data_IF_143180674844
#
_entry.id   IF_143180674844
#
_cell.length_a   1.000
_cell.length_b   1.000
_cell.length_c   1.000
_cell.angle_alpha   90.00
_cell.angle_beta   90.00
_cell.angle_gamma   90.00
#
_symmetry.space_group_name_H-M   'P 1'
#
loop_
_entity.id
_entity.type
_entity.pdbx_description
1 polymer ?
#
# COMPACT_ATOMS: atom_id res chain seq x y z
N UNK A 1 -4.46 -22.21 -12.58
CA UNK A 1 -3.20 -22.61 -11.53
C UNK A 1 -2.91 -21.42 -11.07
N UNK A 2 -2.59 -20.99 -10.33
CA UNK A 2 -2.15 -19.59 -9.55
C UNK A 2 -0.85 -20.42 -9.41
N UNK A 3 0.18 -19.76 -10.20
CA UNK A 3 1.52 -19.93 -9.65
C UNK A 3 2.21 -18.84 -9.22
N UNK A 4 3.11 -19.30 -8.13
CA UNK A 4 3.57 -18.07 -7.29
C UNK A 4 5.35 -18.39 -7.87
N UNK A 5 5.84 -16.88 -7.89
CA UNK A 5 6.69 -17.24 -8.16
C UNK A 5 8.30 -16.13 -7.31
N UNK A 6 7.98 -16.75 -5.85
CA UNK A 6 8.36 -15.85 -4.84
C UNK A 6 7.99 -16.41 -3.42
N UNK A 7 8.75 -16.64 -2.31
CA UNK A 7 8.29 -16.93 -0.79
C UNK A 7 7.96 -15.56 0.00
N UNK A 8 7.43 -15.43 0.75
CA UNK A 8 7.43 -13.97 1.41
C UNK A 8 8.85 -13.82 1.81
N UNK A 9 9.74 -14.68 2.34
CA UNK A 9 11.23 -14.78 2.56
C UNK A 9 12.32 -13.68 1.08
N UNK A 10 11.57 -14.35 -0.03
CA UNK A 10 12.23 -13.31 -1.17
C UNK A 10 12.03 -12.10 -1.73
N UNK A 11 11.31 -10.98 -0.85
CA UNK A 11 10.34 -9.82 -0.87
C UNK A 11 12.33 -9.46 -1.56
N UNK A 12 13.13 -8.97 -0.98
CA UNK A 12 14.71 -8.13 -1.72
C UNK A 12 14.97 -8.88 -2.89
N UNK A 13 14.53 -10.23 -3.30
CA UNK A 13 14.99 -10.67 -4.73
C UNK A 13 13.79 -9.86 -5.46
N UNK A 14 12.78 -10.10 -5.31
CA UNK A 14 11.18 -9.82 -6.01
C UNK A 14 11.78 -8.29 -6.23
N UNK A 15 11.98 -7.05 -5.16
CA UNK A 15 12.33 -6.19 -5.65
C UNK A 15 13.53 -6.07 -6.60
N UNK A 16 14.90 -6.56 -6.51
CA UNK A 16 15.60 -6.91 -7.16
C UNK A 16 15.40 -6.68 -8.81
N UNK A 17 14.86 -7.64 -9.15
CA UNK A 17 14.91 -8.36 -9.98
C UNK A 17 13.22 -7.26 -10.98
N UNK A 18 12.76 -6.52 -10.46
CA UNK A 18 12.06 -5.31 -11.20
C UNK A 18 10.35 -6.13 -10.95
N UNK A 19 10.51 -6.91 -10.10
CA UNK A 19 8.81 -8.07 -10.22
C UNK A 19 7.89 -7.61 -10.44
N UNK A 20 6.64 -7.61 -11.62
CA UNK A 20 5.46 -6.98 -12.02
C UNK A 20 4.56 -8.27 -12.37
N UNK A 21 4.69 -9.36 -11.85
CA UNK A 21 3.52 -10.49 -11.67
C UNK A 21 2.47 -10.05 -10.63
N UNK A 22 2.80 -9.37 -9.86
CA UNK A 22 1.29 -8.83 -9.34
C UNK A 22 0.11 -8.86 -9.33
N UNK A 23 -0.96 -9.08 -8.64
CA UNK A 23 -2.41 -9.15 -8.92
C UNK A 23 -2.88 -8.66 -7.66
N UNK A 24 -4.38 -8.11 -8.02
CA UNK A 24 -5.20 -7.34 -7.34
C UNK A 24 -6.15 -9.03 -7.44
N UNK A 25 -6.77 -9.36 -6.21
CA UNK A 25 -8.19 -9.83 -6.07
C UNK A 25 -8.86 -9.42 -5.04
N UNK A 26 -10.50 -10.11 -6.09
CA UNK A 26 -11.72 -10.30 -5.24
C UNK A 26 -11.86 -11.57 -4.79
N UNK A 27 -12.09 -11.83 -3.03
CA UNK A 27 -12.93 -13.04 -2.63
C UNK A 27 -14.62 -12.58 -2.69
N UNK A 28 -15.18 -13.53 -2.99
CA UNK A 28 -16.73 -13.46 -2.95
C UNK A 28 -17.05 -14.49 -1.93
N UNK A 29 -17.20 -14.60 -0.66
CA UNK A 29 -17.24 -15.29 0.69
C UNK A 29 -18.83 -16.13 0.41
N UNK A 30 -20.01 -15.31 -0.21
CA UNK A 30 -21.03 -16.17 -0.26
C UNK A 30 -21.29 -16.83 -1.80
N UNK A 31 -20.19 -16.68 -2.99
CA UNK A 31 -19.97 -17.96 -3.56
C UNK A 31 -18.74 -18.77 -3.67
N UNK A 32 -17.82 -18.39 -2.55
CA UNK A 32 -16.64 -18.95 -2.45
C UNK A 32 -15.51 -18.89 -3.56
N UNK A 33 -15.55 -17.67 -4.67
CA UNK A 33 -15.23 -17.42 -5.58
C UNK A 33 -13.96 -16.32 -5.55
N UNK A 34 -12.97 -16.57 -6.19
CA UNK A 34 -11.87 -15.49 -6.08
C UNK A 34 -11.78 -15.16 -7.63
N UNK A 35 -11.60 -13.80 -7.93
CA UNK A 35 -11.98 -13.01 -9.60
C UNK A 35 -10.32 -12.22 -9.59
N UNK A 36 -9.61 -12.58 -10.10
CA UNK A 36 -8.29 -11.48 -10.37
C UNK A 36 -8.91 -10.22 -11.04
N UNK A 37 -9.00 -9.29 -10.21
CA UNK A 37 -9.56 -7.81 -10.99
C UNK A 37 -8.38 -7.28 -11.64
N UNK A 38 -6.70 -6.95 -10.96
CA UNK A 38 -6.11 -6.58 -12.02
C UNK A 38 -4.76 -7.97 -11.78
N UNK A 39 -3.66 -7.55 -13.08
CA UNK A 39 -2.46 -8.36 -13.16
C UNK A 39 -1.37 -7.48 -14.14
N UNK A 40 -0.06 -7.79 -13.76
CA UNK A 40 0.95 -7.08 -13.95
C UNK A 40 1.30 -5.91 -13.34
N UNK A 41 0.98 -6.11 -11.76
CA UNK A 41 1.21 -5.16 -10.83
C UNK A 41 2.70 -5.09 -10.55
N UNK A 42 3.42 -3.92 -10.11
CA UNK A 42 4.85 -3.97 -9.96
C UNK A 42 5.03 -3.68 -8.48
N UNK A 43 5.38 -4.67 -7.59
CA UNK A 43 5.66 -4.83 -6.39
C UNK A 43 3.84 -4.75 -5.79
N UNK A 44 2.96 -5.37 -6.04
CA UNK A 44 1.41 -4.86 -5.07
C UNK A 44 1.61 -5.38 -3.87
N UNK A 45 1.38 -4.32 -2.91
CA UNK A 45 1.85 -4.73 -1.53
C UNK A 45 0.65 -4.40 -0.42
N UNK A 46 0.35 -3.26 -1.08
CA UNK A 46 -0.99 -3.49 -0.15
C UNK A 46 -2.27 -2.58 -0.98
N UNK A 47 -3.59 -2.79 -0.37
CA UNK A 47 -4.72 -2.39 -1.16
C UNK A 47 -5.73 -2.30 -0.32
N UNK A 48 -7.01 -1.27 -0.17
CA UNK A 48 -7.72 -0.78 0.28
C UNK A 48 -8.92 -0.15 -0.23
N UNK A 49 -10.19 -0.65 -0.08
CA UNK A 49 -11.49 -0.24 -0.58
C UNK A 49 -11.39 0.98 -0.19
N UNK A 50 -12.49 2.04 -0.88
CA UNK A 50 -13.33 3.29 -0.75
C UNK A 50 -14.14 3.43 0.36
N UNK A 51 -14.65 3.82 1.05
CA UNK A 51 -15.89 4.55 1.92
C UNK A 51 -17.13 3.84 1.61
N UNK A 52 -17.32 4.08 0.14
CA UNK A 52 -18.47 4.10 -0.57
C UNK A 52 -18.17 2.62 -1.31
N UNK A 53 -17.26 2.03 -1.08
CA UNK A 53 -17.03 0.62 -2.15
C UNK A 53 -17.03 0.75 -3.50
N UNK A 54 -17.03 2.13 -3.88
CA UNK A 54 -16.81 2.61 -5.58
C UNK A 54 -15.95 2.12 -6.22
N UNK A 55 -14.31 2.40 -5.48
CA UNK A 55 -13.45 1.63 -6.14
C UNK A 55 -11.99 1.32 -4.84
N UNK A 56 -10.87 0.32 -5.53
CA UNK A 56 -9.99 -0.06 -4.82
C UNK A 56 -8.98 0.80 -4.83
N UNK A 57 -8.03 0.92 -4.04
CA UNK A 57 -6.86 1.29 -4.57
C UNK A 57 -5.70 -0.04 -4.11
N UNK A 58 -4.30 -0.10 -4.60
CA UNK A 58 -3.75 -1.11 -5.00
C UNK A 58 -2.59 -0.15 -4.86
N UNK A 59 -1.32 -0.51 -4.08
CA UNK A 59 0.41 0.20 -4.41
C UNK A 59 1.17 -0.77 -5.07
N UNK A 60 1.84 0.03 -5.97
CA UNK A 60 2.57 -0.40 -6.20
C UNK A 60 4.34 -0.35 -5.81
N UNK A 61 4.91 -0.61 -5.19
CA UNK A 61 5.86 -1.01 -4.25
C UNK A 61 7.32 -0.29 -5.17
N UNK A 62 7.46 -1.30 -5.96
CA UNK A 62 8.10 -1.22 -7.17
C UNK A 62 8.19 -0.22 -7.86
N UNK A 63 7.08 0.12 -8.92
CA UNK A 63 7.02 1.04 -9.54
C UNK A 63 6.57 2.77 -9.25
N UNK A 64 6.43 2.27 -7.68
CA UNK A 64 6.29 4.22 -6.83
C UNK A 64 5.19 4.63 -7.01
N UNK A 65 3.94 4.01 -7.23
CA UNK A 65 2.62 4.51 -7.52
C UNK A 65 1.80 3.58 -6.40
N UNK A 66 0.23 4.48 -7.06
CA UNK A 66 -0.95 4.08 -6.42
C UNK A 66 -1.97 3.70 -7.92
N UNK A 67 -1.91 2.49 -7.84
CA UNK A 67 -3.66 2.35 -8.67
C UNK A 67 -5.17 2.34 -8.02
N UNK A 68 -5.76 2.81 -8.91
CA UNK A 68 -7.52 2.95 -8.64
C UNK A 68 -8.02 1.94 -9.74
N UNK A 69 -9.08 1.30 -8.95
CA UNK A 69 -9.53 -0.10 -9.74
C UNK A 69 -11.28 0.73 -9.44
N UNK A 70 -11.74 0.84 -10.42
CA UNK A 70 -12.95 0.66 -10.13
C UNK A 70 -13.61 -0.23 -9.78
N UNK A 71 -14.90 -0.51 -9.30
CA UNK A 71 -16.23 -1.28 -8.81
C UNK A 71 -16.91 -1.28 -9.57
N UNK A 72 -17.65 0.32 -9.33
CA UNK A 72 -18.84 0.87 -9.93
C UNK A 72 -18.95 1.83 -10.54
N UNK A 73 -19.85 2.36 -11.02
CA UNK A 73 -20.28 3.65 -11.81
C UNK A 73 -20.16 3.22 -13.26
N UNK A 74 -19.54 4.08 -13.92
CA UNK A 74 -19.41 4.05 -15.65
C UNK A 74 -17.95 3.44 -15.74
N UNK A 75 -17.03 3.53 -14.95
CA UNK A 75 -16.05 2.94 -15.07
C UNK A 75 -15.63 1.76 -14.66
N UNK A 76 -16.69 1.08 -13.49
CA UNK A 76 -16.61 -0.30 -13.09
C UNK A 76 -16.29 -1.07 -13.89
N UNK A 77 -14.96 -2.16 -13.46
CA UNK A 77 -13.54 -3.00 -14.43
C UNK A 77 -12.46 -2.13 -14.86
N UNK A 78 -12.61 -1.03 -14.95
CA UNK A 78 -11.57 0.05 -15.07
C UNK A 78 -10.66 0.13 -14.35
N UNK A 79 -9.36 0.30 -14.70
CA UNK A 79 -8.23 0.68 -13.99
C UNK A 79 -7.62 2.54 -14.70
N UNK A 80 -7.47 3.17 -13.75
CA UNK A 80 -6.28 4.11 -13.76
C UNK A 80 -4.77 4.06 -12.80
N UNK A 81 -4.06 5.00 -13.07
CA UNK A 81 -2.82 5.60 -12.01
C UNK A 81 -3.97 6.56 -11.12
N UNK A 82 -3.87 6.49 -9.81
CA UNK A 82 -4.46 7.03 -9.26
C UNK A 82 -3.26 8.49 -8.24
N UNK A 83 -2.39 7.89 -8.11
CA UNK A 83 -1.23 8.94 -7.32
C UNK A 83 -0.06 8.46 -8.05
N UNK A 84 1.37 9.06 -8.12
CA UNK A 84 2.45 8.43 -7.85
C UNK A 84 3.12 9.80 -6.63
N UNK A 85 2.72 10.44 -5.94
CA UNK A 85 3.29 11.45 -4.84
C UNK A 85 3.50 10.39 -3.88
N UNK A 86 3.08 9.68 -3.69
CA UNK A 86 3.88 8.67 -2.75
C UNK A 86 4.97 7.62 -3.23
N UNK A 87 6.38 7.83 -2.53
CA UNK A 87 7.11 7.06 -3.04
C UNK A 87 7.49 5.71 -2.23
N UNK A 88 7.82 4.60 -3.19
CA UNK A 88 7.42 3.23 -2.89
C UNK A 88 6.70 2.85 -1.81
N UNK A 89 5.37 3.22 -2.53
CA UNK A 89 4.00 2.74 -1.09
C UNK A 89 3.73 1.33 -1.06
N UNK A 90 3.88 0.75 0.41
CA UNK A 90 3.31 -0.31 0.96
C UNK A 90 1.85 -0.32 1.46
N UNK A 91 1.78 -0.73 2.39
CA UNK A 91 0.48 -0.73 2.69
C UNK A 91 -0.49 0.47 2.84
N UNK A 92 -1.97 0.27 2.51
CA UNK A 92 -2.68 1.42 2.28
C UNK A 92 -3.94 0.82 3.47
N UNK A 93 -4.29 2.08 4.36
CA UNK A 93 -5.39 1.82 5.48
C UNK A 93 -6.29 3.27 5.17
N UNK A 94 -7.58 2.82 4.68
CA UNK A 94 -8.60 3.89 5.05
C UNK A 94 -8.57 4.69 6.12
N UNK A 95 -8.76 5.77 6.44
CA UNK A 95 -9.47 6.45 7.54
C UNK A 95 -10.68 6.84 7.89
N UNK A 96 -11.37 5.93 8.58
CA UNK A 96 -12.94 6.34 8.80
C UNK A 96 -13.55 6.00 7.88
N UNK A 97 -14.30 6.87 7.80
CA UNK A 97 -15.76 7.64 6.81
C UNK A 97 -15.47 8.71 5.65
N UNK A 98 -14.22 9.29 6.23
CA UNK A 98 -13.24 10.80 5.29
C UNK A 98 -13.05 10.38 3.99
N UNK A 99 -12.96 9.34 3.98
CA UNK A 99 -12.79 8.78 2.31
C UNK A 99 -10.72 8.88 2.36
N UNK A 100 -10.39 9.65 3.19
CA UNK A 100 -8.53 9.61 3.07
C UNK A 100 -8.18 8.49 3.40
N UNK A 101 -6.66 8.33 3.19
CA UNK A 101 -5.84 6.82 3.43
C UNK A 101 -4.83 7.18 4.01
N UNK A 102 -3.95 6.73 4.51
CA UNK A 102 -2.68 6.43 5.41
C UNK A 102 -1.88 5.33 4.57
N UNK A 103 -0.76 5.94 4.28
CA UNK A 103 -0.15 5.08 3.24
C UNK A 103 1.87 5.08 3.93
N UNK A 104 1.90 3.52 4.00
CA UNK A 104 3.07 3.41 4.31
C UNK A 104 3.89 3.78 3.23
N UNK A 105 5.45 3.96 3.53
CA UNK A 105 6.42 4.68 2.46
C UNK A 105 7.97 4.37 2.87
N UNK A 106 8.33 4.07 2.23
CA UNK A 106 9.63 3.91 1.85
C UNK A 106 10.83 4.02 0.93
N UNK A 107 10.96 5.23 1.41
CA UNK A 107 12.02 5.56 0.16
C UNK A 107 13.66 4.27 0.48
N UNK A 108 13.45 3.80 -0.81
CA UNK A 108 14.90 2.78 -0.59
C UNK A 108 16.15 3.34 -1.34
N UNK A 109 17.13 3.77 -1.07
CA UNK A 109 18.03 3.83 -1.35
C UNK A 109 19.13 2.64 -1.70
N UNK A 110 19.23 2.68 -2.95
CA UNK A 110 20.18 1.38 -3.46
C UNK A 110 21.74 0.99 -2.31
N UNK A 111 22.01 2.13 -1.73
CA UNK A 111 23.00 2.51 -1.00
C UNK A 111 23.26 3.32 0.35
N UNK A 112 21.80 3.50 0.71
CA UNK A 112 21.88 3.66 2.01
C UNK A 112 20.87 3.78 3.17
N UNK A 113 20.94 4.48 4.30
CA UNK A 113 19.41 3.94 4.99
C UNK A 113 18.45 4.34 5.10
N UNK A 114 17.27 3.35 4.95
CA UNK A 114 15.84 3.26 4.54
C UNK A 114 15.44 4.90 5.11
N UNK A 115 14.27 5.89 4.31
CA UNK A 115 13.58 6.76 4.54
C UNK A 115 12.30 6.77 5.05
N UNK A 116 11.69 5.91 6.56
CA UNK A 116 10.70 5.32 6.22
C UNK A 116 9.59 6.49 7.14
N UNK A 117 7.91 7.09 6.00
CA UNK A 117 6.97 7.40 6.31
C UNK A 117 5.58 7.31 5.81
N UNK A 118 5.06 7.91 7.51
CA UNK A 118 3.72 7.80 7.31
C UNK A 118 3.01 9.13 6.06
N UNK A 119 1.97 8.45 5.10
CA UNK A 119 1.81 9.78 3.91
C UNK A 119 0.10 9.37 4.06
N UNK A 120 -0.77 10.62 4.59
CA UNK A 120 -1.72 10.78 4.10
C UNK A 120 -2.24 11.48 3.11
N UNK A 121 -3.01 10.77 2.64
CA UNK A 121 -3.81 11.16 0.97
C UNK A 121 -5.23 11.32 1.07
N UNK A 122 -5.51 12.23 0.15
CA UNK A 122 -6.92 12.19 0.17
C UNK A 122 -7.75 11.18 -1.06
N UNK A 123 -8.98 11.52 -1.29
CA UNK A 123 -9.78 10.64 -2.57
C UNK A 123 -9.30 11.34 -3.25
N UNK A 124 -8.66 12.58 -3.75
CA UNK A 124 -8.29 12.67 -5.14
C UNK A 124 -6.71 12.20 -5.36
N UNK A 125 -6.40 11.44 -4.73
CA UNK A 125 -4.58 10.87 -4.40
C UNK A 125 -3.60 12.08 -4.00
N UNK A 126 -3.92 13.15 -3.74
CA UNK A 126 -2.85 14.63 -3.21
C UNK A 126 -2.55 14.36 -1.16
N UNK A 127 -1.48 15.12 -0.87
CA UNK A 127 -0.98 14.65 0.22
C UNK A 127 -1.48 15.61 1.17
N UNK A 128 -1.81 14.64 2.21
CA UNK A 128 -2.11 16.01 3.39
C UNK A 128 -1.37 16.00 4.04
N UNK A 129 -0.68 15.67 4.36
CA UNK A 129 0.40 15.22 5.77
C UNK A 129 1.22 14.11 4.94
N UNK A 130 2.61 14.25 5.71
CA UNK A 130 3.51 12.97 5.52
C UNK A 130 4.27 13.47 7.33
N UNK A 131 4.40 12.19 7.89
CA UNK A 131 5.26 11.87 9.21
C UNK A 131 6.41 10.92 8.85
N UNK A 132 7.31 11.60 9.30
CA UNK A 132 8.49 11.45 9.29
C UNK A 132 8.56 9.81 10.58
N UNK A 133 8.65 8.45 10.38
CA UNK A 133 8.94 7.29 11.03
C UNK A 133 9.82 7.27 11.52
N UNK A 134 10.85 7.38 10.42
CA UNK A 134 12.46 7.84 11.04
C UNK A 134 12.93 8.71 12.29
N UNK A 135 11.96 9.36 12.71
CA UNK A 135 12.42 10.24 13.88
C UNK A 135 12.23 9.92 15.12
N UNK A 136 11.54 8.92 15.36
CA UNK A 136 10.98 7.84 16.20
C UNK A 136 11.49 6.46 16.30
N UNK A 137 11.63 5.95 15.20
CA UNK A 137 12.33 4.40 14.97
C UNK A 137 13.28 3.97 14.34
N UNK A 138 13.86 5.03 13.65
CA UNK A 138 15.04 4.83 13.02
C UNK A 138 14.93 4.48 11.45
N UNK A 139 15.88 3.68 10.79
CA UNK A 139 15.80 3.43 9.50
C UNK A 139 14.89 2.16 9.24
N UNK A 140 14.75 1.85 10.03
CA UNK A 140 13.93 0.04 9.63
C UNK A 140 12.66 0.52 8.78
N UNK A 141 12.55 -0.80 7.86
CA UNK A 141 11.46 -1.12 6.88
C UNK A 141 10.03 -0.54 7.76
N UNK A 142 9.18 -0.10 7.38
CA UNK A 142 7.45 0.28 8.11
C UNK A 142 6.74 -0.26 6.84
N UNK A 143 6.18 -1.54 6.97
CA UNK A 143 5.28 -1.85 6.41
C UNK A 143 3.50 -1.31 6.28
N UNK A 144 3.41 -1.07 7.54
CA UNK A 144 2.06 -0.65 7.84
C UNK A 144 2.08 0.71 8.82
N UNK A 145 0.91 1.66 8.27
CA UNK A 145 0.92 2.49 9.21
C UNK A 145 -1.09 2.67 9.09
N UNK A 146 -1.42 2.62 10.87
CA UNK A 146 -3.03 2.70 10.74
C UNK A 146 -3.32 3.95 11.28
N UNK A 147 -4.28 4.26 11.42
CA UNK A 147 -4.93 5.57 12.19
C UNK A 147 -6.10 5.06 13.35
N UNK A 148 -6.20 4.73 14.78
CA UNK A 148 -6.82 4.42 15.37
C UNK A 148 -6.83 5.37 16.81
N UNK A 149 -8.22 5.87 17.00
CA UNK A 149 -8.33 6.45 18.10
C UNK A 149 -7.42 7.55 18.53
N UNK A 150 -7.23 8.69 17.36
CA UNK A 150 -6.05 9.65 17.61
C UNK A 150 -4.60 9.46 17.00
N UNK A 151 -4.30 8.28 17.58
CA UNK A 151 -3.01 7.45 17.17
C UNK A 151 -2.21 6.89 15.77
N UNK A 152 -0.99 6.91 14.95
CA UNK A 152 -1.19 6.10 14.51
C UNK A 152 -0.04 4.65 15.09
N UNK A 153 -0.42 3.59 14.39
CA UNK A 153 0.14 2.68 14.78
C UNK A 153 0.90 2.13 13.56
N UNK A 154 2.04 1.86 13.66
CA UNK A 154 2.99 1.62 13.18
C UNK A 154 3.80 -0.37 13.01
N UNK A 155 3.90 -0.55 11.74
CA UNK A 155 4.36 -2.16 11.77
C UNK A 155 5.54 -2.29 10.40
N UNK A 156 6.20 -3.03 11.08
CA UNK A 156 7.19 -3.35 10.39
C UNK A 156 8.10 -4.80 10.27
N UNK A 157 8.60 -4.85 9.01
CA UNK A 157 9.08 -6.61 8.57
C UNK A 157 10.54 -6.75 9.33
N UNK A 158 11.13 -5.75 9.36
CA UNK A 158 12.36 -5.70 10.66
C UNK A 158 12.94 -5.71 11.96
N UNK A 159 11.97 -4.88 12.29
CA UNK A 159 12.16 -3.79 13.75
C UNK A 159 11.69 -5.01 15.00
N UNK A 160 12.21 -5.22 15.95
CA UNK A 160 11.03 -6.07 16.91
C UNK A 160 10.54 -5.46 18.05
N UNK A 161 9.54 -4.54 17.36
CA UNK A 161 8.17 -3.76 17.99
C UNK A 161 7.19 -3.52 16.98
N UNK A 162 6.40 -2.82 18.00
CA UNK A 162 4.96 -2.30 17.43
C UNK A 162 5.41 -1.01 17.73
N UNK A 163 5.03 0.30 16.96
CA UNK A 163 5.48 1.41 16.86
C UNK A 163 3.96 2.44 17.10
N UNK A 164 4.07 3.40 18.23
CA UNK A 164 2.78 3.93 18.12
C UNK A 164 3.52 5.71 17.70
N UNK A 165 2.66 5.97 17.47
CA UNK A 165 2.78 7.93 17.10
C UNK A 165 1.46 8.82 17.23
N UNK A 166 1.58 9.52 18.57
CA UNK A 166 0.06 10.32 19.11
C UNK A 166 0.44 11.72 17.69
N UNK A 167 -0.81 11.91 17.01
CA UNK A 167 -1.42 12.70 16.47
C UNK A 167 -2.08 14.03 16.46
#
# INVERSE_FOLDING_TARGET
MFTIGYECSDVLKAVASKDASGKLFKYDPSKRVVTVLLEGLSGSAGCAASSDGSFVLVSQFIKSNIKRYWIKGSKAGTSEDFTNAVSNPDNIKRIGSSGNFWVASVVNTATGPTNPSAVKINSDGRVLQTISVKDKFGDTLVSEVNEFEGRLYVGTLSGPFAGIIDL
#
